data_IF_193287418439
#
_entry.id   IF_193287418439
#
_cell.length_a   1.000
_cell.length_b   1.000
_cell.length_c   1.000
_cell.angle_alpha   90.00
_cell.angle_beta   90.00
_cell.angle_gamma   90.00
#
_symmetry.space_group_name_H-M   'P 1'
#
loop_
_entity.id
_entity.type
_entity.pdbx_description
1 polymer ?
#
# COMPACT_ATOMS: atom_id res chain seq x y z
N UNK A 1 -20.45 -24.79 11.47
CA UNK A 1 -20.76 -23.39 10.86
C UNK A 1 -21.33 -23.90 9.10
N UNK A 2 -22.12 -23.32 8.62
CA UNK A 2 -22.56 -23.42 7.10
C UNK A 2 -21.59 -22.22 6.47
N UNK A 3 -20.90 -22.39 5.30
CA UNK A 3 -20.05 -21.69 4.62
C UNK A 3 -20.68 -20.31 3.93
N UNK A 4 -20.54 -19.50 4.02
CA UNK A 4 -21.53 -18.21 3.34
C UNK A 4 -20.73 -17.99 2.02
N UNK A 5 -21.52 -17.43 0.57
CA UNK A 5 -21.24 -17.61 -0.36
C UNK A 5 -21.34 -15.97 -0.35
N UNK A 6 -20.98 -15.18 -0.84
CA UNK A 6 -20.37 -13.60 -0.88
C UNK A 6 -19.01 -13.42 -1.55
N UNK A 7 -18.97 -13.02 -2.50
CA UNK A 7 -17.90 -12.07 -4.06
C UNK A 7 -17.59 -11.15 -3.45
N UNK A 8 -17.85 -10.26 -2.52
CA UNK A 8 -17.31 -8.61 -2.03
C UNK A 8 -17.76 -8.58 -0.55
N UNK A 9 -16.39 -8.45 -0.20
CA UNK A 9 -16.17 -8.42 1.22
C UNK A 9 -15.51 -7.54 2.11
N UNK A 10 -16.15 -6.61 3.18
CA UNK A 10 -15.49 -5.88 3.77
C UNK A 10 -14.83 -6.48 5.24
N UNK A 11 -13.72 -6.16 5.40
CA UNK A 11 -13.42 -6.23 6.72
C UNK A 11 -12.82 -5.19 7.60
N UNK A 12 -13.51 -5.33 9.06
CA UNK A 12 -13.12 -3.78 9.66
C UNK A 12 -14.07 -2.74 9.29
N UNK A 13 -15.38 -3.44 8.86
CA UNK A 13 -16.36 -2.26 8.51
C UNK A 13 -16.78 -1.51 9.43
N UNK A 14 -16.74 -1.65 10.37
CA UNK A 14 -17.32 -1.18 11.59
C UNK A 14 -19.03 -0.37 11.15
N UNK A 15 -19.10 0.51 11.72
CA UNK A 15 -20.57 1.67 11.22
C UNK A 15 -20.74 2.17 10.35
N UNK A 16 -20.06 2.45 9.28
CA UNK A 16 -19.83 2.06 7.56
C UNK A 16 -19.87 1.46 6.20
N UNK A 17 -19.72 0.43 6.39
CA UNK A 17 -19.97 -0.41 6.13
C UNK A 17 -20.32 -0.37 4.15
N UNK A 18 -19.29 -0.73 3.30
CA UNK A 18 -19.56 0.30 1.82
C UNK A 18 -20.45 -0.30 0.66
N UNK A 19 -21.49 0.27 0.34
CA UNK A 19 -22.74 -0.46 -0.07
C UNK A 19 -22.38 -1.58 -1.16
N UNK A 20 -22.96 -2.56 -1.15
CA UNK A 20 -22.68 -3.80 -1.91
C UNK A 20 -21.72 -4.65 -1.84
N UNK A 21 -20.88 -4.77 -0.23
CA UNK A 21 -20.47 -5.34 0.57
C UNK A 21 -20.67 -6.20 1.52
N UNK A 22 -20.13 -7.20 1.98
CA UNK A 22 -20.55 -8.28 3.44
C UNK A 22 -19.58 -7.98 4.04
N UNK A 23 -20.38 -7.15 5.41
CA UNK A 23 -19.38 -6.26 6.41
C UNK A 23 -19.11 -7.03 7.68
N UNK A 24 -17.87 -7.60 7.69
CA UNK A 24 -17.17 -8.56 8.95
C UNK A 24 -16.55 -7.50 10.03
N UNK A 25 -16.57 -7.60 11.37
CA UNK A 25 -16.40 -6.51 12.23
C UNK A 25 -15.66 -7.44 13.80
N UNK A 26 -15.16 -7.41 14.29
CA UNK A 26 -14.81 -7.86 15.47
C UNK A 26 -15.51 -7.95 16.54
N UNK A 27 -16.48 -6.52 16.99
CA UNK A 27 -17.58 -5.93 17.28
C UNK A 27 -18.71 -5.89 16.67
N UNK A 28 -19.94 -6.16 17.21
CA UNK A 28 -21.18 -6.21 17.19
C UNK A 28 -21.81 -4.76 16.54
N UNK A 29 -22.38 -4.57 15.22
CA UNK A 29 -22.83 -3.15 14.79
C UNK A 29 -23.98 -3.31 14.13
N UNK A 30 -24.88 -1.72 13.89
CA UNK A 30 -26.22 -1.97 12.83
C UNK A 30 -25.49 -2.16 11.51
N UNK A 31 -24.47 -2.30 11.01
CA UNK A 31 -24.03 -2.66 9.80
C UNK A 31 -23.27 -3.64 9.62
N UNK A 32 -22.54 -4.10 10.56
CA UNK A 32 -21.95 -5.50 10.74
C UNK A 32 -22.81 -6.65 10.30
N UNK A 33 -22.69 -7.28 9.46
CA UNK A 33 -23.28 -8.88 9.12
C UNK A 33 -22.63 -9.92 9.57
N UNK A 34 -21.55 -10.10 10.83
CA UNK A 34 -21.09 -10.94 10.78
C UNK A 34 -19.87 -10.33 11.63
N UNK A 35 -20.27 -11.20 13.05
CA UNK A 35 -18.87 -10.29 13.79
C UNK A 35 -17.49 -11.82 13.75
N UNK A 36 -16.55 -11.38 13.70
CA UNK A 36 -15.68 -12.54 13.30
C UNK A 36 -14.06 -11.64 13.57
N UNK A 37 -13.73 -12.22 15.48
CA UNK A 37 -11.99 -12.16 14.84
C UNK A 37 -11.02 -12.47 14.16
N UNK A 38 -10.63 -11.62 13.18
CA UNK A 38 -9.91 -11.75 11.98
C UNK A 38 -8.41 -12.59 12.66
N UNK A 39 -7.84 -11.80 13.46
CA UNK A 39 -6.70 -12.30 14.02
C UNK A 39 -6.65 -13.36 14.51
N UNK A 40 -7.46 -14.15 14.79
CA UNK A 40 -7.83 -15.30 15.34
C UNK A 40 -8.19 -16.54 14.51
N UNK A 41 -9.56 -16.14 14.35
CA UNK A 41 -10.75 -17.37 13.75
C UNK A 41 -10.51 -16.68 12.30
N UNK A 42 -10.97 -18.25 11.19
CA UNK A 42 -11.06 -18.36 10.35
C UNK A 42 -12.10 -17.82 9.64
N UNK A 43 -12.28 -17.13 8.46
CA UNK A 43 -13.02 -16.12 7.73
C UNK A 43 -13.99 -17.23 7.52
N UNK A 44 -15.43 -17.61 7.77
CA UNK A 44 -16.37 -18.35 7.00
C UNK A 44 -16.35 -18.47 5.70
N UNK A 45 -15.69 -18.27 4.69
CA UNK A 45 -15.93 -18.36 3.03
C UNK A 45 -14.84 -19.14 2.79
N UNK A 46 -15.59 -20.12 1.63
CA UNK A 46 -14.73 -21.04 1.30
C UNK A 46 -13.36 -20.68 0.19
N UNK A 47 -12.70 -21.54 0.14
CA UNK A 47 -11.14 -21.34 -0.47
C UNK A 47 -11.61 -21.04 -1.71
N UNK A 48 -10.79 -19.72 -2.13
CA UNK A 48 -11.12 -19.01 -3.60
C UNK A 48 -12.02 -18.47 -3.47
N UNK A 49 -13.50 -18.37 -2.97
CA UNK A 49 -14.72 -17.48 -3.51
C UNK A 49 -15.30 -16.22 -3.32
N UNK A 50 -13.61 -15.47 -2.70
CA UNK A 50 -13.94 -13.88 -2.77
C UNK A 50 -13.67 -12.71 -4.24
N UNK A 51 -14.25 -12.26 -4.75
CA UNK A 51 -13.47 -11.78 -6.06
C UNK A 51 -13.05 -10.60 -5.60
N UNK A 52 -13.53 -9.69 -4.58
CA UNK A 52 -13.15 -8.43 -3.96
C UNK A 52 -13.02 -8.13 -2.58
N UNK A 53 -11.60 -8.29 -1.90
CA UNK A 53 -12.04 -8.07 -0.73
C UNK A 53 -11.58 -6.64 -0.26
N UNK A 54 -12.27 -5.60 0.75
CA UNK A 54 -12.05 -4.16 0.80
C UNK A 54 -11.35 -4.34 2.46
N UNK A 55 -10.21 -3.52 2.95
CA UNK A 55 -10.54 -2.97 4.56
C UNK A 55 -9.96 -1.57 4.01
N UNK A 56 -10.72 -0.68 5.83
CA UNK A 56 -10.16 0.35 5.86
C UNK A 56 -10.34 0.73 7.31
N UNK A 57 -8.90 1.02 7.59
CA UNK A 57 -8.63 1.19 8.88
C UNK A 57 -8.89 0.44 9.92
N UNK A 58 -8.66 -0.79 9.70
CA UNK A 58 -8.28 -2.18 10.44
C UNK A 58 -7.02 -2.63 10.58
N UNK A 59 -6.32 -2.90 9.96
CA UNK A 59 -5.03 -3.45 9.53
C UNK A 59 -4.02 -2.87 10.72
N UNK A 60 -3.69 -1.74 10.61
CA UNK A 60 -3.04 -0.84 12.01
C UNK A 60 -3.43 -1.36 12.96
N UNK A 61 -4.74 -1.73 13.88
CA UNK A 61 -5.25 -2.14 14.75
C UNK A 61 -4.96 -3.45 15.35
N UNK A 62 -4.40 -4.37 14.38
CA UNK A 62 -4.21 -6.05 14.65
C UNK A 62 -2.48 -5.79 15.39
N UNK A 63 -2.81 -6.98 16.76
CA UNK A 63 -1.67 -6.81 17.21
C UNK A 63 -0.94 -8.37 15.97
N UNK A 64 -1.78 -9.03 15.26
CA UNK A 64 -1.33 -10.44 14.56
C UNK A 64 -1.67 -10.45 13.60
N UNK A 65 -0.92 -10.05 12.35
CA UNK A 65 -1.75 -9.55 11.26
C UNK A 65 -1.50 -10.78 10.03
N UNK A 66 -0.68 -11.92 10.55
CA UNK A 66 -0.05 -12.92 9.44
C UNK A 66 -0.99 -13.90 9.78
N UNK A 67 -2.37 -14.17 10.60
CA UNK A 67 -3.55 -14.68 10.70
C UNK A 67 -4.20 -14.26 9.43
N UNK A 68 -5.12 -12.92 9.64
CA UNK A 68 -5.45 -12.09 8.80
C UNK A 68 -4.74 -12.19 7.10
N UNK A 69 -3.76 -11.87 6.72
CA UNK A 69 -3.44 -11.84 5.84
C UNK A 69 -3.49 -13.64 5.12
N UNK A 70 -2.90 -14.39 5.79
CA UNK A 70 -3.31 -15.82 5.19
C UNK A 70 -5.31 -15.91 4.93
N UNK A 71 -5.60 -15.47 5.63
CA UNK A 71 -7.14 -15.72 5.68
C UNK A 71 -7.99 -14.95 4.22
N UNK A 72 -7.47 -13.79 4.25
CA UNK A 72 -7.46 -13.02 3.17
C UNK A 72 -6.95 -13.64 1.55
N UNK A 73 -5.64 -14.23 1.74
CA UNK A 73 -5.17 -14.85 0.42
C UNK A 73 -5.81 -16.01 0.63
N UNK A 74 -6.31 -16.86 1.34
CA UNK A 74 -7.47 -18.32 1.24
C UNK A 74 -8.19 -18.18 0.57
N UNK A 75 -9.26 -16.97 1.39
CA UNK A 75 -10.63 -16.70 0.77
C UNK A 75 -10.58 -16.01 -0.47
N UNK A 76 -9.61 -15.21 -1.24
CA UNK A 76 -9.77 -14.59 -2.40
C UNK A 76 -9.30 -15.56 -3.14
N UNK A 77 -10.23 -15.63 -4.67
CA UNK A 77 -9.91 -16.35 -5.54
C UNK A 77 -8.99 -16.16 -7.00
N UNK A 78 -7.86 -16.53 -7.42
CA UNK A 78 -7.02 -16.13 -8.40
C UNK A 78 -7.71 -15.30 -9.06
N UNK A 79 -6.79 -13.80 -8.98
CA UNK A 79 -7.24 -12.66 -9.95
C UNK A 79 -8.15 -11.77 -8.87
N UNK A 80 -8.76 -12.17 -7.77
CA UNK A 80 -9.27 -11.34 -6.88
C UNK A 80 -8.49 -9.82 -6.30
N UNK A 81 -9.31 -8.77 -5.96
CA UNK A 81 -8.58 -7.71 -5.67
C UNK A 81 -8.75 -7.53 -4.49
N UNK A 82 -7.59 -7.08 -3.85
CA UNK A 82 -7.87 -6.53 -2.53
C UNK A 82 -6.80 -5.07 -1.99
N UNK A 83 -8.18 -4.12 -1.28
CA UNK A 83 -7.82 -3.06 -1.51
C UNK A 83 -7.61 -2.41 0.12
N UNK A 84 -6.79 -2.28 0.98
CA UNK A 84 -6.35 -1.98 2.14
C UNK A 84 -6.13 -0.78 2.38
N UNK A 85 -6.85 -0.13 3.13
CA UNK A 85 -6.62 1.16 3.57
C UNK A 85 -6.24 1.65 5.11
N UNK A 86 -5.22 2.45 5.37
CA UNK A 86 -4.71 2.75 6.60
C UNK A 86 -4.39 3.96 6.66
N UNK A 87 -4.13 4.67 7.61
CA UNK A 87 -3.13 5.93 7.69
C UNK A 87 -1.69 5.67 7.33
N UNK A 88 -1.09 6.53 6.78
CA UNK A 88 0.33 6.47 6.09
C UNK A 88 1.04 6.40 7.26
N UNK A 89 1.98 5.56 7.53
CA UNK A 89 3.04 5.31 8.50
C UNK A 89 3.86 6.68 9.12
N UNK A 90 4.12 7.12 7.91
CA UNK A 90 4.97 8.51 8.13
C UNK A 90 3.91 10.20 8.43
N UNK A 91 2.87 9.45 8.91
CA UNK A 91 1.79 10.47 9.08
C UNK A 91 1.33 10.75 10.61
N UNK A 92 1.37 12.29 11.43
CA UNK A 92 0.81 12.41 12.60
C UNK A 92 -0.38 11.07 12.74
N UNK A 93 -0.94 10.98 11.76
CA UNK A 93 -2.47 10.12 11.75
C UNK A 93 -2.26 8.86 11.77
N UNK A 94 -1.16 8.62 11.48
CA UNK A 94 -0.18 7.23 11.58
C UNK A 94 0.05 6.69 13.21
N UNK A 95 0.91 8.04 14.08
CA UNK A 95 1.18 7.83 15.14
C UNK A 95 -0.39 7.78 16.12
N UNK A 96 -1.72 7.77 15.77
CA UNK A 96 -2.52 7.80 16.74
C UNK A 96 -2.26 6.65 18.23
N UNK A 97 -2.52 7.11 19.11
CA UNK A 97 -3.28 5.87 20.04
C UNK A 97 -3.99 4.70 19.83
N UNK A 98 -4.20 3.71 19.71
CA UNK A 98 -4.64 2.40 19.30
C UNK A 98 -4.15 1.76 17.74
N UNK A 99 -3.16 2.53 16.99
CA UNK A 99 -2.21 2.27 16.15
C UNK A 99 -1.24 1.07 16.08
N UNK A 100 -1.61 0.11 15.96
CA UNK A 100 -0.11 -1.00 16.87
C UNK A 100 0.58 -1.28 15.63
N UNK A 101 0.44 -0.76 14.38
CA UNK A 101 1.20 -0.86 13.60
C UNK A 101 1.38 0.02 12.24
N UNK A 102 2.41 0.84 12.35
CA UNK A 102 2.72 2.22 10.85
C UNK A 102 3.14 1.68 9.26
N UNK A 103 1.98 1.56 8.89
CA UNK A 103 2.43 0.47 7.63
C UNK A 103 2.81 1.76 6.78
N UNK A 104 4.30 1.20 5.88
CA UNK A 104 4.89 1.76 4.53
C UNK A 104 4.88 0.51 3.97
N UNK A 105 5.70 1.40 2.67
CA UNK A 105 5.76 0.71 1.50
C UNK A 105 6.34 -0.47 1.84
N UNK A 106 7.54 -0.47 3.18
CA UNK A 106 8.75 -1.82 3.58
C UNK A 106 7.63 -2.85 3.84
N UNK A 107 6.28 -2.44 4.65
CA UNK A 107 5.59 -3.42 5.03
C UNK A 107 4.88 -4.31 3.65
N UNK A 108 4.35 -3.63 2.81
CA UNK A 108 4.06 -3.98 1.56
C UNK A 108 4.96 -5.20 0.86
N UNK A 109 6.39 -4.32 0.92
CA UNK A 109 7.73 -5.22 0.05
C UNK A 109 7.55 -6.78 0.87
N UNK A 110 7.53 -6.02 2.54
CA UNK A 110 7.67 -8.00 3.14
C UNK A 110 6.23 -8.60 3.07
N UNK A 111 5.07 -8.39 2.56
CA UNK A 111 3.96 -8.85 2.80
C UNK A 111 3.97 -9.65 0.89
N UNK A 112 4.37 -8.88 0.50
CA UNK A 112 4.34 -8.97 -1.07
C UNK A 112 5.12 -9.88 -1.99
N UNK A 113 6.84 -9.59 -1.56
CA UNK A 113 7.81 -10.25 -2.30
C UNK A 113 9.03 -10.51 -1.89
N UNK A 114 9.67 -9.88 -0.63
CA UNK A 114 10.57 -9.74 -0.09
C UNK A 114 10.27 -10.87 1.17
N UNK A 115 9.78 -10.95 2.03
CA UNK A 115 9.34 -12.01 2.84
C UNK A 115 7.47 -12.84 2.79
N UNK A 116 7.08 -12.75 1.60
CA UNK A 116 5.47 -13.44 1.36
C UNK A 116 5.48 -14.27 2.28
N UNK A 117 6.76 -15.67 2.38
CA UNK A 117 6.07 -16.50 3.34
C UNK A 117 6.31 -16.74 4.41
N UNK A 118 6.60 -15.64 5.05
CA UNK A 118 5.93 -15.16 6.54
C UNK A 118 4.57 -14.55 6.60
N UNK A 119 4.25 -14.22 5.66
CA UNK A 119 2.22 -13.94 5.60
C UNK A 119 1.67 -15.20 4.85
N UNK A 120 2.36 -16.07 3.88
CA UNK A 120 1.58 -16.81 3.19
C UNK A 120 2.21 -18.40 2.96
N UNK A 121 2.94 -18.47 4.39
CA UNK A 121 3.51 -19.93 4.78
C UNK A 121 4.10 -20.44 3.46
N UNK A 122 3.90 -21.85 2.90
CA UNK A 122 3.53 -22.59 2.43
C UNK A 122 2.81 -22.31 0.80
N UNK A 123 1.93 -21.48 1.04
CA UNK A 123 0.84 -21.65 -0.13
C UNK A 123 1.41 -21.37 -1.24
N UNK A 124 0.57 -21.91 -2.67
CA UNK A 124 1.30 -21.70 -3.85
C UNK A 124 0.27 -20.40 -4.12
N UNK A 125 1.22 -19.49 -4.76
CA UNK A 125 0.67 -18.07 -4.89
C UNK A 125 1.33 -16.58 -4.28
N UNK A 126 1.03 -15.85 -4.33
CA UNK A 126 1.41 -14.27 -4.14
C UNK A 126 0.59 -13.47 -4.37
N UNK A 127 0.47 -12.04 -3.48
CA UNK A 127 -0.06 -11.01 -3.36
C UNK A 127 0.82 -10.09 -4.94
N UNK A 128 0.51 -9.66 -5.77
CA UNK A 128 0.94 -8.79 -6.48
C UNK A 128 0.29 -7.28 -6.25
N UNK A 129 1.22 -6.69 -5.84
CA UNK A 129 0.81 -4.97 -5.53
C UNK A 129 0.94 -4.35 -6.91
N UNK A 130 0.28 -3.68 -7.30
CA UNK A 130 0.63 -3.47 -8.49
C UNK A 130 -0.31 -1.37 -8.64
N UNK A 131 -0.94 -1.04 -7.78
CA UNK A 131 -1.30 0.08 -7.47
C UNK A 131 -0.74 1.08 -5.69
N UNK A 132 -0.19 1.77 -5.82
CA UNK A 132 -0.40 2.36 -4.72
C UNK A 132 -1.19 3.56 -4.79
N UNK A 133 -2.18 4.27 -3.79
CA UNK A 133 -2.78 5.48 -3.75
C UNK A 133 -2.56 6.48 -2.41
N UNK A 134 -1.69 7.22 -2.88
CA UNK A 134 -1.36 8.48 -1.60
C UNK A 134 -2.06 9.43 -1.40
N UNK A 135 -3.26 9.36 -0.39
CA UNK A 135 -3.56 10.95 -0.04
C UNK A 135 -2.86 11.89 0.77
N UNK A 136 -2.84 12.66 -0.24
CA UNK A 136 -1.51 13.96 0.27
C UNK A 136 -2.79 15.06 0.66
N UNK A 137 -1.27 15.35 2.40
CA UNK A 137 -2.23 16.73 3.11
C UNK A 137 -2.41 17.68 2.24
N UNK A 138 -3.41 18.36 2.50
CA UNK A 138 -3.90 19.66 1.54
C UNK A 138 -3.00 20.35 1.30
N UNK A 139 -1.45 20.87 1.94
CA UNK A 139 -0.92 22.04 1.88
C UNK A 139 0.33 21.41 1.15
N UNK A 140 0.43 20.23 1.16
CA UNK A 140 1.83 19.47 0.74
C UNK A 140 2.22 20.17 -0.70
N UNK A 141 1.92 20.19 -1.35
CA UNK A 141 1.82 20.69 -2.94
C UNK A 141 2.39 22.32 -3.13
N UNK A 142 2.14 22.71 -2.77
CA UNK A 142 2.65 23.95 -2.21
C UNK A 142 4.09 24.28 -1.75
N UNK A 143 4.20 23.74 -0.69
CA UNK A 143 5.31 23.31 -0.05
C UNK A 143 6.42 22.77 -0.45
N UNK A 144 6.23 21.54 -1.47
CA UNK A 144 6.90 20.76 -2.22
C UNK A 144 7.46 21.69 -3.19
N UNK A 145 6.74 22.53 -3.64
CA UNK A 145 6.85 23.51 -5.17
C UNK A 145 7.97 24.76 -4.40
N UNK A 146 8.08 25.27 -3.73
CA UNK A 146 8.52 26.46 -2.73
C UNK A 146 10.36 25.70 -2.40
N UNK A 147 10.22 24.51 -1.70
CA UNK A 147 11.11 23.68 -1.67
C UNK A 147 11.90 23.05 -2.45
N UNK A 148 11.32 23.13 -3.63
CA UNK A 148 11.79 22.04 -5.14
C UNK A 148 11.94 21.25 -4.97
N UNK A 149 11.28 19.79 -4.04
CA UNK A 149 11.33 18.79 -3.73
C UNK A 149 10.47 17.95 -4.30
N UNK A 150 10.95 17.12 -5.01
CA UNK A 150 10.35 16.33 -5.57
C UNK A 150 9.22 15.19 -5.09
N UNK A 151 8.00 14.91 -5.06
CA UNK A 151 7.16 14.29 -3.86
C UNK A 151 8.16 12.44 -3.40
N UNK A 152 8.26 11.96 -4.15
CA UNK A 152 8.85 10.17 -4.33
C UNK A 152 10.19 11.05 -3.21
N UNK A 153 11.14 11.99 -3.31
CA UNK A 153 12.08 12.28 -2.05
C UNK A 153 11.34 12.44 -0.76
N UNK A 154 10.39 13.52 -0.84
CA UNK A 154 9.39 13.87 0.41
C UNK A 154 8.78 12.71 0.60
N UNK A 155 8.27 11.49 -0.25
CA UNK A 155 7.60 10.66 0.70
C UNK A 155 8.44 9.29 1.32
N UNK A 156 9.63 9.49 0.67
CA UNK A 156 10.75 8.65 1.34
C UNK A 156 11.42 9.19 2.30
N UNK A 157 11.79 10.67 2.66
CA UNK A 157 12.28 10.91 3.93
C UNK A 157 11.71 12.29 4.78
N UNK A 158 10.56 12.26 4.33
CA UNK A 158 9.96 13.27 5.01
C UNK A 158 8.40 12.78 5.27
N UNK A 159 8.13 13.24 7.08
CA UNK A 159 6.36 13.34 7.68
C UNK A 159 5.52 13.85 7.38
N UNK A 160 4.95 13.52 7.54
CA UNK A 160 3.36 14.18 6.84
C UNK A 160 3.32 15.01 5.28
N UNK A 161 3.53 13.87 4.82
CA UNK A 161 3.35 14.54 3.26
C UNK A 161 2.07 13.12 2.62
N UNK A 162 2.26 12.33 3.39
CA UNK A 162 0.82 11.43 2.88
C UNK A 162 0.31 11.45 4.63
N UNK A 163 -0.94 11.36 4.15
CA UNK A 163 -2.09 11.39 4.96
C UNK A 163 -2.29 9.94 5.63
N UNK A 164 -2.67 9.30 4.46
CA UNK A 164 -3.55 8.20 3.83
C UNK A 164 -3.00 7.66 2.86
N UNK A 165 -3.12 5.97 2.69
CA UNK A 165 -2.96 5.75 1.85
C UNK A 165 -4.15 4.52 1.68
N UNK A 166 -4.06 4.26 0.11
CA UNK A 166 -4.51 2.95 -0.17
C UNK A 166 -3.15 2.28 -1.41
N UNK A 167 -3.45 0.69 -0.65
CA UNK A 167 -2.45 -0.20 -1.48
C UNK A 167 -3.53 -1.11 -2.12
N UNK A 168 -3.37 -1.24 -3.71
CA UNK A 168 -4.00 -2.06 -4.54
C UNK A 168 -3.25 -3.62 -4.75
N UNK A 169 -3.93 -4.63 -4.62
CA UNK A 169 -2.99 -5.98 -4.12
C UNK A 169 -4.12 -6.75 -5.71
N UNK A 170 -3.78 -8.10 -5.68
CA UNK A 170 -3.99 -8.75 -6.40
C UNK A 170 -3.65 -10.24 -6.37
N UNK A 171 -4.61 -11.00 -5.99
CA UNK A 171 -4.37 -12.57 -5.76
C UNK A 171 -4.03 -13.50 -6.76
N UNK A 172 -2.56 -13.87 -6.69
CA UNK A 172 -1.93 -14.22 -7.90
C UNK A 172 -1.71 -16.09 -7.06
N UNK A 173 -2.40 -16.71 -7.87
CA UNK A 173 -2.40 -18.48 -7.67
C UNK A 173 -1.31 -19.15 -8.80
N UNK A 174 -0.81 -18.81 -10.32
CA UNK A 174 -0.72 -18.85 -10.79
C UNK A 174 0.76 -19.57 -10.88
N UNK A 175 1.74 -18.72 -9.70
CA UNK A 175 3.42 -19.21 -9.74
C UNK A 175 3.06 -19.45 -7.96
N UNK A 176 4.39 -19.96 -7.76
CA UNK A 176 4.33 -20.23 -6.30
C UNK A 176 4.60 -19.33 -5.49
N UNK A 177 5.32 -18.68 -5.77
CA UNK A 177 5.67 -17.60 -5.58
C UNK A 177 6.01 -16.44 -5.99
N UNK A 178 5.75 -15.05 -5.48
CA UNK A 178 6.42 -13.62 -6.24
C UNK A 178 7.85 -13.61 -7.09
N UNK A 179 7.73 -13.65 -8.43
CA UNK A 179 8.12 -13.84 -9.27
C UNK A 179 9.98 -12.74 -9.03
N UNK A 180 9.72 -11.76 -8.43
CA UNK A 180 10.78 -10.90 -8.20
C UNK A 180 10.19 -9.65 -7.13
N UNK A 181 11.01 -8.63 -7.19
CA UNK A 181 10.88 -7.30 -7.03
C UNK A 181 9.29 -6.19 -7.70
N UNK A 182 8.74 -6.10 -7.17
CA UNK A 182 6.95 -5.81 -7.26
C UNK A 182 7.89 -4.05 -7.16
N UNK A 183 7.00 -3.07 -8.20
CA UNK A 183 7.16 -1.97 -8.44
C UNK A 183 5.86 -1.05 -8.72
N UNK A 184 4.80 -1.14 -8.06
CA UNK A 184 3.63 -0.62 -8.11
C UNK A 184 3.22 0.92 -9.05
N UNK A 185 2.66 1.06 -9.69
CA UNK A 185 2.02 2.06 -10.11
C UNK A 185 1.81 3.06 -8.75
N UNK A 186 1.53 4.59 -9.35
CA UNK A 186 1.89 6.02 -7.66
C UNK A 186 0.57 6.39 -8.56
N UNK A 187 -1.03 6.74 -7.58
CA UNK A 187 -1.66 7.29 -7.82
C UNK A 187 -1.89 8.09 -6.58
N UNK A 188 -1.98 10.21 -6.71
CA UNK A 188 -2.12 10.77 -5.94
C UNK A 188 -3.33 11.70 -5.98
N UNK A 189 -3.80 12.14 -4.29
CA UNK A 189 -5.04 13.01 -4.16
C UNK A 189 -4.59 13.64 -3.17
N UNK A 190 -5.54 14.51 -2.87
CA UNK A 190 -5.26 15.72 -1.97
C UNK A 190 -6.31 16.20 -0.72
N UNK A 191 -6.05 16.05 0.19
CA UNK A 191 -7.13 16.05 1.55
C UNK A 191 -8.23 14.86 1.62
N UNK A 192 -8.28 14.34 0.41
CA UNK A 192 -8.70 13.64 0.58
C UNK A 192 -8.64 12.27 -0.68
N UNK A 193 -9.34 11.00 -0.63
CA UNK A 193 -9.46 10.37 -1.28
C UNK A 193 -9.89 10.40 -2.97
N UNK A 194 -10.43 11.56 -3.11
CA UNK A 194 -11.16 11.73 -4.41
C UNK A 194 -10.92 12.70 -5.21
N UNK A 195 -9.92 13.72 -4.88
CA UNK A 195 -9.39 15.13 -5.11
C UNK A 195 -8.33 15.03 -5.90
N UNK A 196 -8.21 14.54 -7.20
CA UNK A 196 -6.93 14.11 -7.97
C UNK A 196 -5.69 15.22 -8.16
N UNK A 197 -4.64 14.64 -8.49
CA UNK A 197 -3.34 15.89 -8.35
C UNK A 197 -2.41 14.93 -9.66
N UNK A 198 -2.27 16.04 -10.67
CA UNK A 198 -1.69 15.04 -11.59
C UNK A 198 0.22 15.19 -11.15
N UNK A 199 1.06 14.17 -11.57
CA UNK A 199 2.20 13.65 -10.97
C UNK A 199 3.22 14.84 -11.86
N UNK A 200 2.75 15.72 -12.59
CA UNK A 200 3.52 17.42 -13.11
C UNK A 200 3.55 18.45 -11.80
N UNK A 201 2.41 18.71 -11.26
CA UNK A 201 2.17 19.33 -10.22
C UNK A 201 2.98 18.93 -9.08
N UNK A 202 3.55 17.86 -8.75
CA UNK A 202 4.09 17.29 -7.81
C UNK A 202 5.70 17.35 -7.90
N UNK A 203 6.44 17.49 -8.86
CA UNK A 203 7.75 17.11 -9.13
C UNK A 203 8.14 18.83 -9.74
N UNK A 204 8.77 19.48 -9.09
CA UNK A 204 9.27 20.48 -9.14
C UNK A 204 10.01 21.02 -10.90
N UNK A 205 9.92 21.20 -11.50
CA UNK A 205 10.76 21.88 -12.84
C UNK A 205 12.17 22.07 -12.23
N UNK A 206 13.02 21.19 -13.41
CA UNK A 206 14.63 21.74 -12.63
C UNK A 206 14.55 23.41 -13.23
N UNK A 207 14.88 24.39 -12.08
CA UNK A 207 15.30 25.74 -12.28
C UNK A 207 16.81 25.75 -13.32
N UNK A 208 16.52 26.31 -14.37
CA UNK A 208 17.45 26.10 -15.20
C UNK A 208 17.94 24.99 -16.04
N UNK A 209 17.18 24.65 -17.38
CA UNK A 209 18.15 24.03 -18.40
C UNK A 209 19.05 24.51 -18.21
N UNK A 210 20.25 24.33 -18.48
CA UNK A 210 21.63 25.17 -19.11
C UNK A 210 20.92 25.77 -20.55
N UNK A 211 21.40 26.74 -20.99
CA UNK A 211 21.61 27.32 -22.03
C UNK A 211 22.66 26.45 -22.93
N UNK A 212 22.16 26.00 -23.87
CA UNK A 212 23.30 25.36 -25.07
C UNK A 212 24.81 25.81 -25.06
N UNK A 213 24.88 27.16 -23.92
CA UNK A 213 26.70 27.72 -24.10
C UNK A 213 27.42 26.97 -22.79
N UNK A 214 26.97 26.50 -22.16
CA UNK A 214 27.69 25.82 -21.27
C UNK A 214 28.21 24.20 -21.31
N UNK A 215 28.23 23.71 -22.58
CA UNK A 215 29.22 22.47 -22.74
C UNK A 215 30.76 22.74 -22.61
N UNK A 216 31.15 22.85 -21.44
CA UNK A 216 32.97 22.09 -21.37
C UNK A 216 32.80 21.76 -20.35
N UNK A 217 33.19 19.99 -20.29
CA UNK A 217 33.40 19.39 -19.18
C UNK A 217 34.75 19.95 -18.45
N UNK A 218 34.07 20.15 -17.43
CA UNK A 218 34.57 20.56 -15.88
C UNK A 218 35.74 19.15 -15.91
N UNK A 219 37.47 19.95 -15.51
CA UNK A 219 38.51 18.92 -15.26
C UNK A 219 38.49 18.08 -14.33
N UNK A 220 37.43 18.00 -13.98
CA UNK A 220 37.09 16.81 -12.28
C UNK A 220 36.50 15.77 -13.09
N UNK A 221 35.95 15.50 -13.97
CA UNK A 221 35.23 13.97 -14.60
C UNK A 221 36.32 13.17 -15.15
N UNK A 222 37.73 13.61 -15.29
CA UNK A 222 39.12 13.14 -16.08
C UNK A 222 39.81 12.06 -15.01
N UNK A 223 39.78 12.81 -13.93
CA UNK A 223 40.72 11.99 -12.39
C UNK A 223 40.11 10.54 -12.01
N UNK A 224 38.81 10.47 -12.16
CA UNK A 224 37.68 9.22 -11.68
C UNK A 224 37.72 8.37 -12.69
N UNK A 225 38.30 8.31 -14.02
CA UNK A 225 38.66 7.13 -14.51
C UNK A 225 39.47 6.54 -15.03
N UNK A 226 40.56 7.29 -14.53
CA UNK A 226 42.20 6.54 -14.46
C UNK A 226 42.26 5.55 -13.07
N UNK A 227 41.93 4.74 -12.79
CA UNK A 227 41.84 3.48 -11.93
C UNK A 227 42.51 2.47 -12.70
N UNK A 228 43.83 2.39 -12.42
CA UNK A 228 44.56 1.01 -13.46
C UNK A 228 43.59 -0.28 -12.82
N UNK A 229 43.36 -0.97 -13.82
CA UNK A 229 42.91 -2.48 -13.27
C UNK A 229 44.05 -2.75 -12.95
N UNK A 230 44.44 -3.62 -11.97
CA UNK A 230 45.14 -4.48 -11.46
C UNK A 230 44.95 -6.12 -11.56
N UNK A 231 46.42 -6.91 -12.05
CA UNK A 231 46.37 -8.14 -12.39
C UNK A 231 46.45 -9.29 -11.48
#
# INVERSE_FOLDING_TARGET
MEDIVRTHVELGCGNNKRTGFFGIDFAPGPQVDLVVNVERDRLPFPDNSVEHLYSSHMFEHLTYQQHAWREVFRVCKPGALAEIWTPYGKSNDGLLFGHLTFFTETSFKHICYEYDRAYLEDRHGFFEWYETHYVLHPNVVERLSIMKTPIELALDHMMNIGLEWGVYLRVRKDLPRAPGVQIPNRRYTVGNRNTPIETDQLNPQPSGAPSEAHRKPTQFLRQLLSVPRRR
#
